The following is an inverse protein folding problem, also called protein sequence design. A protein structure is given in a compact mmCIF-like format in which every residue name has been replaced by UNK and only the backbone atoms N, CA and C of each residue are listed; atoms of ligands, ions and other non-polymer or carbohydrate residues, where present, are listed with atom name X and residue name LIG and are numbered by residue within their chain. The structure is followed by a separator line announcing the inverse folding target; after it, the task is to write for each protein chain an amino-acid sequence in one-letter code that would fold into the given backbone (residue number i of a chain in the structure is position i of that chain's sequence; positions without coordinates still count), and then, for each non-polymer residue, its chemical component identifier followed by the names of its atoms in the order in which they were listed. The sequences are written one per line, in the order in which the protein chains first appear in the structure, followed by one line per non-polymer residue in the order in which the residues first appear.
data_IF_718823979724
#
_entry.id   IF_718823979724
#
_cell.length_a   1.000
_cell.length_b   1.000
_cell.length_c   1.000
_cell.angle_alpha   90.00
_cell.angle_beta   90.00
_cell.angle_gamma   90.00
#
_symmetry.space_group_name_H-M   'P 1'
#
loop_
_entity.id
_entity.type
_entity.pdbx_description
1 polymer ?
#
# COMPACT_ATOMS: atom_id res chain seq x y z
N UNK A 1 15.74 56.51 -3.23
CA UNK A 1 15.26 55.22 -1.82
C UNK A 1 14.84 53.68 -2.51
N UNK A 2 14.67 53.76 -4.08
CA UNK A 2 13.96 52.12 -4.39
C UNK A 2 15.22 51.34 -4.86
N UNK A 3 16.45 52.08 -5.33
CA UNK A 3 17.60 51.01 -5.35
C UNK A 3 18.24 50.35 -4.11
N UNK A 4 18.36 50.58 -2.81
CA UNK A 4 18.54 49.74 -1.96
C UNK A 4 17.75 48.83 -0.93
N UNK A 5 16.85 48.68 -1.44
CA UNK A 5 15.40 48.06 -1.48
C UNK A 5 15.40 46.51 -2.30
N UNK A 6 15.95 46.76 -3.56
CA UNK A 6 16.32 45.81 -4.45
C UNK A 6 17.42 45.40 -4.23
N UNK A 7 18.20 45.55 -3.46
CA UNK A 7 19.83 45.31 -2.85
C UNK A 7 19.35 44.42 -2.06
N UNK A 8 18.77 44.43 -1.03
CA UNK A 8 18.49 44.04 0.18
C UNK A 8 17.38 42.57 0.05
N UNK A 9 16.51 42.79 -1.21
CA UNK A 9 15.98 41.52 -1.53
C UNK A 9 16.71 40.82 -2.52
N UNK A 10 17.48 41.28 -3.11
CA UNK A 10 18.27 40.10 -3.88
C UNK A 10 19.37 39.62 -3.09
N UNK A 11 20.46 40.94 -1.74
CA UNK A 11 21.31 39.98 -0.82
C UNK A 11 20.16 38.52 -0.12
N UNK A 12 18.75 39.16 0.44
CA UNK A 12 17.78 37.80 0.97
C UNK A 12 17.74 37.14 0.35
N UNK A 13 17.58 36.82 -1.11
CA UNK A 13 17.33 35.90 -2.09
C UNK A 13 18.38 35.33 -2.21
N UNK A 14 19.30 36.08 -2.58
CA UNK A 14 20.92 35.06 -2.25
C UNK A 14 21.30 34.59 -0.82
N UNK A 15 20.75 35.00 0.00
CA UNK A 15 21.48 34.21 1.10
C UNK A 15 20.02 32.91 1.46
N UNK A 16 18.85 33.19 1.26
CA UNK A 16 18.59 31.96 0.90
C UNK A 16 18.64 30.93 -0.05
N UNK A 17 19.04 30.95 -1.24
CA UNK A 17 19.25 29.92 -2.32
C UNK A 17 20.81 29.39 -1.50
N UNK A 18 21.78 30.42 -0.83
CA UNK A 18 22.89 29.62 -0.71
C UNK A 18 22.20 28.45 0.74
N UNK A 19 21.59 29.44 1.49
CA UNK A 19 20.92 27.90 2.59
C UNK A 19 20.82 26.96 1.97
N UNK A 20 19.50 26.69 0.86
CA UNK A 20 19.53 25.62 0.09
C UNK A 20 20.31 25.15 -0.27
N UNK A 21 21.37 25.83 -1.18
CA UNK A 21 22.67 24.87 -1.86
C UNK A 21 23.54 23.80 -0.91
N UNK A 22 23.72 24.66 0.46
CA UNK A 22 24.40 24.19 1.36
C UNK A 22 23.73 23.04 2.25
N UNK A 23 22.34 23.41 2.61
CA UNK A 23 21.50 22.27 3.16
C UNK A 23 21.81 21.08 2.34
N UNK A 24 21.06 21.25 1.14
CA UNK A 24 20.77 20.12 -0.01
C UNK A 24 22.37 19.37 -0.38
N UNK A 25 23.48 20.44 -0.51
CA UNK A 25 24.95 19.66 -0.04
C UNK A 25 25.62 19.22 1.07
N UNK A 26 24.76 19.23 1.94
CA UNK A 26 24.93 18.33 3.30
C UNK A 26 24.40 17.09 3.51
N UNK A 27 23.27 16.67 2.75
CA UNK A 27 22.01 16.00 2.53
C UNK A 27 23.25 14.12 1.98
N UNK A 28 23.18 13.25 2.41
CA UNK A 28 23.41 11.30 1.59
C UNK A 28 22.31 11.71 0.34
N UNK A 29 23.16 12.03 -0.44
CA UNK A 29 22.57 11.38 -2.30
C UNK A 29 22.45 9.69 -2.82
N UNK A 30 22.13 9.33 -3.74
CA UNK A 30 21.96 8.73 -3.95
C UNK A 30 23.35 8.92 -5.75
N UNK A 31 24.24 8.38 -5.61
CA UNK A 31 25.08 8.35 -6.78
C UNK A 31 24.59 8.63 -7.97
N UNK A 32 24.02 8.34 -8.40
CA UNK A 32 23.10 8.59 -9.51
C UNK A 32 22.35 10.06 -9.68
N UNK A 33 22.29 10.47 -8.68
CA UNK A 33 21.59 12.03 -8.61
C UNK A 33 22.41 12.95 -10.07
N UNK A 34 22.10 13.85 -10.00
CA UNK A 34 22.20 15.21 -10.67
C UNK A 34 21.72 16.15 -9.94
N UNK A 35 22.37 17.39 -9.85
CA UNK A 35 21.85 18.40 -9.24
C UNK A 35 20.56 18.95 -9.39
N UNK A 36 20.59 19.11 -10.97
CA UNK A 36 18.93 18.90 -11.03
C UNK A 36 17.72 18.22 -10.02
N UNK A 37 18.23 16.93 -10.57
CA UNK A 37 17.45 15.94 -9.71
C UNK A 37 17.16 15.87 -8.43
N UNK A 38 18.46 16.16 -7.55
CA UNK A 38 18.28 16.39 -5.65
C UNK A 38 17.54 17.43 -5.82
N UNK A 39 17.78 18.63 -6.40
CA UNK A 39 16.73 19.91 -6.09
C UNK A 39 15.41 19.28 -6.22
N UNK A 40 15.36 18.87 -7.37
CA UNK A 40 13.50 18.48 -7.62
C UNK A 40 13.35 17.84 -6.77
N UNK A 41 13.95 16.13 -6.19
CA UNK A 41 13.64 15.35 -5.21
C UNK A 41 13.46 16.16 -3.28
N UNK A 42 13.94 17.08 -3.57
CA UNK A 42 14.34 18.28 -2.30
C UNK A 42 13.07 18.75 -1.81
N UNK A 43 12.71 19.60 -3.01
CA UNK A 43 11.26 20.29 -2.68
C UNK A 43 10.53 19.60 -3.18
N UNK A 44 10.22 18.05 -3.58
CA UNK A 44 9.41 17.69 -3.64
C UNK A 44 8.73 16.84 -2.59
N UNK A 45 9.86 15.76 -1.88
CA UNK A 45 9.79 15.65 -0.34
C UNK A 45 9.36 16.65 0.57
N UNK A 46 9.92 17.74 1.07
CA UNK A 46 9.63 18.89 1.49
C UNK A 46 7.93 19.08 1.38
N UNK A 47 7.69 19.26 0.13
CA UNK A 47 5.84 19.87 -0.32
C UNK A 47 5.14 18.62 0.04
N UNK A 48 5.60 17.57 -0.24
CA UNK A 48 4.97 16.44 0.23
C UNK A 48 4.37 16.19 1.85
N UNK A 49 5.70 16.45 2.97
CA UNK A 49 6.04 16.63 3.60
C UNK A 49 5.03 17.55 4.47
N UNK A 50 5.06 18.56 3.83
CA UNK A 50 4.20 20.07 4.33
C UNK A 50 2.64 19.57 4.02
N UNK A 51 2.60 19.35 2.76
CA UNK A 51 1.10 19.17 3.11
C UNK A 51 0.72 17.71 3.52
N UNK A 52 1.14 16.81 3.29
CA UNK A 52 1.15 15.88 4.50
C UNK A 52 1.01 15.76 6.20
N UNK A 53 1.73 16.98 6.46
CA UNK A 53 1.24 17.42 7.87
C UNK A 53 -0.30 18.69 8.23
N UNK A 54 -0.24 18.73 6.92
CA UNK A 54 -1.89 19.78 6.56
C UNK A 54 -2.91 18.62 6.42
N UNK A 55 -3.19 17.76 5.64
CA UNK A 55 -3.52 16.43 6.28
C UNK A 55 -3.65 15.48 7.46
N UNK A 56 -2.57 15.38 8.19
CA UNK A 56 -2.82 14.79 9.18
C UNK A 56 -3.15 15.01 10.27
N UNK A 57 -3.13 17.25 10.47
CA UNK A 57 -4.30 17.71 11.19
C UNK A 57 -5.68 17.69 10.33
N UNK A 58 -5.96 17.54 9.78
CA UNK A 58 -6.99 17.62 8.85
C UNK A 58 -7.77 16.23 9.36
N UNK A 59 -7.26 14.81 9.73
CA UNK A 59 -7.15 13.96 10.21
C UNK A 59 -7.67 13.46 11.36
N UNK A 60 -6.95 14.06 12.36
CA UNK A 60 -6.93 14.56 13.57
C UNK A 60 -8.43 15.07 14.33
N UNK A 61 -8.64 16.43 13.46
CA UNK A 61 -9.97 17.57 14.01
C UNK A 61 -11.00 16.84 13.20
N UNK A 62 -10.97 16.08 12.24
CA UNK A 62 -12.18 15.01 11.47
C UNK A 62 -12.51 13.98 12.30
N UNK A 63 -11.56 13.31 12.95
CA UNK A 63 -11.43 11.74 14.00
C UNK A 63 -12.15 12.44 15.01
N UNK A 64 -11.76 13.84 15.76
CA UNK A 64 -12.47 14.24 16.95
C UNK A 64 -14.24 14.77 16.75
N UNK A 65 -14.38 14.86 15.49
CA UNK A 65 -15.56 15.03 14.96
C UNK A 65 -16.43 13.49 14.31
N UNK A 66 -15.86 12.64 14.84
CA UNK A 66 -15.83 11.60 13.85
C UNK A 66 -17.26 11.52 13.10
N UNK A 67 -18.16 11.59 14.46
CA UNK A 67 -19.85 10.98 14.19
C UNK A 67 -20.54 12.51 13.55
N UNK A 68 -20.46 13.85 13.13
CA UNK A 68 -20.45 14.90 12.21
C UNK A 68 -20.39 13.90 11.25
N UNK A 69 -18.70 14.14 10.91
CA UNK A 69 -18.03 13.22 9.47
C UNK A 69 -18.44 12.85 8.69
N UNK A 70 -18.88 11.34 9.75
CA UNK A 70 -19.23 10.14 9.10
C UNK A 70 -20.77 10.05 8.75
N UNK A 71 -21.53 10.76 9.66
CA UNK A 71 -22.93 11.12 9.48
C UNK A 71 -23.03 11.82 7.48
N UNK A 72 -22.34 13.26 8.13
CA UNK A 72 -22.52 13.69 6.71
C UNK A 72 -21.89 13.38 5.10
N UNK A 73 -20.45 12.15 5.65
CA UNK A 73 -20.25 11.51 4.53
C UNK A 73 -21.19 10.25 4.07
N UNK A 74 -22.26 9.57 4.84
CA UNK A 74 -22.60 8.75 4.22
C UNK A 74 -24.41 9.76 3.38
N UNK A 75 -24.39 10.99 4.25
CA UNK A 75 -25.13 12.05 3.09
C UNK A 75 -24.95 11.88 1.85
N UNK A 76 -23.04 12.74 1.78
CA UNK A 76 -22.99 12.89 0.52
C UNK A 76 -22.89 11.62 -0.86
N UNK A 77 -22.65 10.26 0.38
CA UNK A 77 -22.61 8.79 -1.06
C UNK A 77 -23.98 9.10 -1.33
N UNK A 78 -25.32 9.25 -0.53
CA UNK A 78 -26.49 8.76 -0.91
C UNK A 78 -27.00 9.92 -1.79
N UNK A 79 -26.76 11.03 -1.85
CA UNK A 79 -26.91 12.02 -2.81
C UNK A 79 -26.36 11.74 -4.00
N UNK A 80 -25.27 11.67 -4.10
CA UNK A 80 -24.34 11.38 -5.43
C UNK A 80 -24.96 10.03 -5.75
N UNK A 81 -25.54 9.14 -5.24
CA UNK A 81 -26.21 7.78 -5.77
C UNK A 81 -27.28 8.40 -6.18
N UNK A 82 -28.57 9.38 -5.76
CA UNK A 82 -29.49 9.82 -6.04
C UNK A 82 -29.81 10.54 -7.21
N UNK A 83 -28.66 11.37 -7.30
CA UNK A 83 -29.09 12.61 -8.23
C UNK A 83 -27.84 12.08 -9.46
N UNK A 84 -27.14 11.40 -10.17
CA UNK A 84 -26.60 11.13 -10.82
C UNK A 84 -26.76 10.01 -12.08
N UNK A 85 -26.64 10.60 -13.16
CA UNK A 85 -27.37 9.74 -14.62
C UNK A 85 -28.87 9.23 -14.70
N UNK A 86 -29.67 9.71 -15.44
CA UNK A 86 -31.08 9.47 -15.85
C UNK A 86 -31.00 8.02 -16.77
N UNK A 87 -29.74 7.79 -16.98
CA UNK A 87 -30.06 6.29 -17.81
C UNK A 87 -30.91 5.21 -17.22
N UNK A 88 -31.59 4.60 -17.73
CA UNK A 88 -32.42 3.30 -17.29
C UNK A 88 -31.71 2.46 -16.48
N UNK A 89 -30.42 1.80 -16.76
CA UNK A 89 -29.59 0.89 -16.01
C UNK A 89 -29.22 1.12 -14.70
N UNK A 90 -28.19 2.80 -14.93
CA UNK A 90 -27.60 3.49 -13.51
C UNK A 90 -28.92 3.74 -12.89
N UNK A 91 -30.31 3.48 -12.68
CA UNK A 91 -31.49 4.26 -12.10
C UNK A 91 -31.63 2.60 -11.64
N UNK A 92 -32.09 0.90 -12.23
CA UNK A 92 -32.26 0.13 -11.94
C UNK A 92 -31.25 -0.68 -11.04
N UNK A 93 -30.04 -0.45 -11.53
CA UNK A 93 -28.82 -0.60 -10.77
C UNK A 93 -28.67 -0.33 -9.29
N UNK A 94 -28.84 1.01 -8.81
CA UNK A 94 -28.92 1.46 -7.76
C UNK A 94 -30.28 1.64 -6.94
N UNK A 95 -31.55 1.41 -7.12
CA UNK A 95 -32.78 1.40 -6.29
C UNK A 95 -32.94 1.01 -4.63
N UNK A 96 -31.54 0.47 -4.15
CA UNK A 96 -31.32 0.77 -3.37
C UNK A 96 -31.07 1.74 -2.73
N UNK A 97 -30.66 2.42 -2.41
CA UNK A 97 -30.58 3.46 -1.54
C UNK A 97 -30.79 4.85 -2.24
N UNK A 98 -32.51 4.43 -2.85
CA UNK A 98 -33.75 5.76 -2.86
C UNK A 98 -33.59 5.97 -2.22
N UNK A 99 -34.53 7.22 -1.71
CA UNK A 99 -35.23 7.62 -0.38
C UNK A 99 -34.82 7.61 0.81
N UNK A 100 -33.42 7.23 1.19
CA UNK A 100 -33.18 7.43 1.98
C UNK A 100 -32.04 8.61 2.31
N UNK A 101 -32.47 8.88 3.71
CA UNK A 101 -32.10 10.45 3.96
C UNK A 101 -31.21 10.54 5.48
N UNK A 102 -31.68 9.46 6.34
CA UNK A 102 -30.90 9.48 7.79
C UNK A 102 -30.07 7.92 7.85
N UNK A 103 -29.69 8.09 8.77
CA UNK A 103 -28.25 6.66 9.13
C UNK A 103 -29.75 5.94 9.54
N UNK A 104 -30.64 6.05 10.27
CA UNK A 104 -31.79 5.30 10.93
C UNK A 104 -32.18 4.40 9.76
N UNK A 105 -32.51 5.59 8.58
CA UNK A 105 -33.77 5.01 8.25
C UNK A 105 -32.78 3.83 6.94
N UNK A 106 -31.66 4.55 6.71
CA UNK A 106 -30.27 3.82 5.96
C UNK A 106 -30.02 2.18 6.69
N UNK A 107 -30.09 2.36 8.29
CA UNK A 107 -29.78 0.96 8.98
C UNK A 107 -30.67 -0.08 8.62
N UNK A 108 -32.56 0.23 8.89
CA UNK A 108 -33.32 0.14 8.84
C UNK A 108 -33.99 -0.51 7.21
N UNK A 109 -33.48 0.17 5.99
CA UNK A 109 -33.83 0.04 4.58
C UNK A 109 -32.71 -1.14 4.07
N UNK A 110 -32.00 -1.12 4.45
CA UNK A 110 -30.60 -1.43 3.50
C UNK A 110 -30.15 -2.74 4.38
N UNK A 111 -30.10 -4.16 3.78
CA UNK A 111 -29.74 -5.25 4.27
C UNK A 111 -28.26 -5.07 4.07
N UNK A 112 -27.44 -6.30 5.09
CA UNK A 112 -25.88 -6.55 5.09
C UNK A 112 -25.59 -7.11 3.66
N UNK A 113 -24.40 -6.53 2.93
CA UNK A 113 -24.23 -7.38 2.16
C UNK A 113 -23.12 -8.01 2.12
N UNK A 114 -22.48 -8.84 1.42
CA UNK A 114 -20.99 -9.35 1.28
C UNK A 114 -20.48 -9.35 -0.34
N UNK A 115 -19.46 -8.75 -0.98
CA UNK A 115 -19.03 -9.43 -2.12
C UNK A 115 -19.47 -10.42 -2.73
N UNK A 116 -19.97 -11.59 -2.58
CA UNK A 116 -20.55 -12.36 -3.32
C UNK A 116 -21.77 -12.15 -3.66
N UNK A 117 -22.60 -10.87 -2.90
CA UNK A 117 -24.03 -10.66 -3.45
C UNK A 117 -23.75 -10.12 -4.56
N UNK A 118 -22.35 -9.17 -4.80
CA UNK A 118 -22.54 -7.98 -6.33
C UNK A 118 -21.94 -8.66 -7.35
N UNK A 119 -21.87 -10.01 -7.10
CA UNK A 119 -21.46 -11.44 -8.63
C UNK A 119 -22.23 -11.98 -8.61
N UNK A 120 -23.86 -12.41 -7.92
CA UNK A 120 -24.51 -12.95 -8.02
C UNK A 120 -26.02 -12.50 -8.95
N UNK A 121 -26.60 -13.48 -9.79
CA UNK A 121 -27.56 -12.75 -10.22
C UNK A 121 -28.45 -12.04 -8.95
N UNK A 122 -29.13 -10.93 -9.52
CA UNK A 122 -29.93 -10.02 -8.06
C UNK A 122 -29.80 -8.71 -8.29
N UNK A 123 -30.34 -8.15 -7.48
CA UNK A 123 -30.60 -6.51 -7.35
C UNK A 123 -29.03 -5.94 -7.35
N UNK A 124 -27.93 -6.62 -6.95
CA UNK A 124 -26.47 -5.78 -6.39
C UNK A 124 -25.93 -6.58 -7.49
N UNK A 125 -25.99 -7.18 -8.99
CA UNK A 125 -25.51 -8.16 -9.56
C UNK A 125 -24.44 -7.02 -10.68
N UNK A 126 -23.42 -7.86 -10.95
CA UNK A 126 -22.94 -6.97 -11.85
C UNK A 126 -22.18 -5.68 -11.21
N UNK A 127 -22.54 -5.61 -10.39
CA UNK A 127 -21.41 -4.24 -9.27
C UNK A 127 -20.08 -4.32 -9.00
N UNK A 128 -20.11 -5.37 -8.66
CA UNK A 128 -18.86 -5.51 -8.65
C UNK A 128 -18.11 -5.62 -9.50
N UNK A 129 -18.37 -6.26 -10.45
CA UNK A 129 -17.20 -5.89 -11.73
C UNK A 129 -17.76 -4.41 -12.40
N UNK A 130 -18.79 -3.47 -12.02
CA UNK A 130 -19.63 -2.56 -12.66
C UNK A 130 -19.73 -1.38 -11.70
N UNK A 131 -19.29 -1.17 -10.33
CA UNK A 131 -19.27 0.11 -9.62
C UNK A 131 -18.32 0.91 -10.37
N UNK A 132 -18.06 1.02 -11.65
CA UNK A 132 -17.53 1.61 -12.21
C UNK A 132 -18.22 3.06 -12.76
N UNK A 133 -18.76 3.80 -12.13
CA UNK A 133 -19.04 4.93 -12.80
C UNK A 133 -17.97 5.63 -12.02
N UNK A 134 -17.60 6.32 -13.36
CA UNK A 134 -16.40 7.06 -13.61
C UNK A 134 -16.08 7.94 -12.49
N UNK A 135 -17.23 8.88 -11.97
CA UNK A 135 -16.98 9.81 -10.82
C UNK A 135 -16.78 9.04 -9.36
N UNK A 136 -17.56 8.29 -9.13
CA UNK A 136 -16.89 7.05 -7.60
C UNK A 136 -15.74 6.73 -7.39
N UNK A 137 -15.16 5.81 -8.85
CA UNK A 137 -14.02 5.46 -8.86
C UNK A 137 -12.85 6.95 -9.09
N UNK A 138 -13.19 8.02 -9.34
CA UNK A 138 -12.30 9.37 -9.67
C UNK A 138 -12.12 9.92 -8.08
N UNK A 139 -13.44 9.53 -6.92
CA UNK A 139 -13.59 10.05 -5.86
C UNK A 139 -13.26 9.51 -5.03
N UNK A 140 -12.48 8.26 -5.57
CA UNK A 140 -12.06 7.08 -4.07
C UNK A 140 -10.47 7.60 -4.47
N UNK A 141 -10.03 7.60 -5.57
CA UNK A 141 -8.50 7.87 -6.03
C UNK A 141 -8.28 9.22 -5.65
N UNK A 142 -8.90 10.14 -5.48
CA UNK A 142 -8.89 11.24 -4.55
C UNK A 142 -8.27 11.34 -3.79
N UNK A 143 -9.52 10.14 -3.03
CA UNK A 143 -9.34 10.40 -1.22
C UNK A 143 -8.08 9.70 -1.35
N UNK A 144 -8.12 7.94 -2.22
CA UNK A 144 -6.50 7.75 -1.40
C UNK A 144 -5.27 8.30 -1.75
N UNK A 145 -5.23 9.59 -2.47
CA UNK A 145 -3.77 10.47 -2.92
C UNK A 145 -4.25 11.37 -1.21
N UNK A 146 -5.05 11.86 -1.29
CA UNK A 146 -4.72 12.96 -0.93
C UNK A 146 -5.53 12.83 1.16
N UNK A 147 -5.62 11.85 1.48
CA UNK A 147 -6.41 11.37 2.75
C UNK A 147 -4.81 9.79 3.52
N UNK A 148 -4.46 8.64 2.40
CA UNK A 148 -4.00 8.15 2.75
C UNK A 148 -2.80 8.36 2.50
N UNK A 149 -1.96 8.65 0.83
CA UNK A 149 -1.00 8.87 1.11
C UNK A 149 -0.24 10.27 1.27
N UNK A 150 -0.79 11.71 1.77
CA UNK A 150 0.04 12.59 1.87
C UNK A 150 -0.35 12.30 3.27
N UNK A 151 -1.04 11.71 4.02
CA UNK A 151 -0.85 11.52 5.09
C UNK A 151 0.24 10.64 5.87
N UNK A 152 0.46 9.41 5.08
CA UNK A 152 1.64 8.77 5.52
C UNK A 152 2.76 9.33 5.49
N UNK A 153 3.16 10.40 4.55
CA UNK A 153 4.41 11.15 4.65
C UNK A 153 4.62 12.07 5.35
N UNK A 154 3.73 12.68 6.33
CA UNK A 154 3.71 12.99 7.34
C UNK A 154 4.14 12.16 8.36
N UNK A 155 3.43 11.33 8.70
CA UNK A 155 4.12 10.41 9.73
C UNK A 155 5.13 9.51 9.21
N UNK A 156 5.67 9.82 8.34
CA UNK A 156 7.36 9.06 7.74
C UNK A 156 8.37 10.44 8.00
N UNK A 157 7.91 11.52 7.82
CA UNK A 157 8.73 13.14 8.10
C UNK A 157 9.14 13.02 9.81
N UNK A 158 7.90 12.58 10.43
CA UNK A 158 7.89 12.49 11.66
C UNK A 158 8.93 11.57 12.59
N UNK A 159 8.28 9.87 11.90
CA UNK A 159 9.36 9.19 12.66
C UNK A 159 10.14 8.52 12.28
N UNK A 160 10.42 8.86 10.67
CA UNK A 160 11.85 8.33 9.90
C UNK A 160 12.24 9.48 9.03
N UNK A 161 12.20 10.57 9.52
CA UNK A 161 13.12 11.81 9.02
C UNK A 161 14.24 11.89 7.81
N UNK A 162 15.38 10.85 8.73
CA UNK A 162 16.04 10.63 7.22
C UNK A 162 15.56 9.61 5.94
N UNK A 163 14.74 9.16 5.82
CA UNK A 163 13.87 8.54 5.05
C UNK A 163 13.57 9.61 3.73
N UNK A 164 13.07 10.94 4.46
CA UNK A 164 12.62 12.19 3.26
C UNK A 164 13.22 13.18 3.22
N UNK A 165 14.48 13.32 4.18
CA UNK A 165 15.01 14.29 4.23
C UNK A 165 16.41 14.30 3.10
N UNK A 166 17.08 12.86 3.11
CA UNK A 166 18.09 12.36 2.17
C UNK A 166 17.48 12.39 1.34
N UNK A 167 18.55 12.44 0.26
CA UNK A 167 18.10 12.45 -1.39
C UNK A 167 18.74 11.07 -1.85
N UNK A 168 18.33 9.95 -1.60
CA UNK A 168 18.37 8.41 -1.73
C UNK A 168 17.37 8.03 -2.16
N UNK A 169 16.97 7.18 -2.94
CA UNK A 169 16.38 6.53 -3.91
C UNK A 169 15.61 5.29 -3.32
N UNK A 170 14.32 4.75 -3.72
CA UNK A 170 13.22 3.88 -2.93
C UNK A 170 13.20 2.51 -4.13
N UNK A 171 13.50 1.35 -3.83
CA UNK A 171 13.37 0.08 -4.17
C UNK A 171 11.95 -0.35 -4.01
N UNK A 172 11.03 0.32 -5.36
CA UNK A 172 9.39 -0.12 -4.93
C UNK A 172 9.28 -0.82 -6.12
N UNK A 173 8.84 -2.15 -5.04
CA UNK A 173 8.24 -3.41 -6.12
C UNK A 173 7.31 -3.39 -6.44
N UNK A 174 6.07 -2.96 -6.18
CA UNK A 174 4.92 -2.74 -6.54
C UNK A 174 4.44 -2.30 -7.94
N UNK A 175 3.28 -2.51 -8.74
CA UNK A 175 3.28 -1.96 -9.90
C UNK A 175 3.32 -0.51 -10.13
N UNK A 176 3.49 -0.11 -11.16
CA UNK A 176 3.93 1.24 -11.63
C UNK A 176 2.01 2.39 -11.03
N UNK A 177 1.25 1.43 -11.06
CA UNK A 177 0.00 1.68 -10.52
C UNK A 177 0.00 2.28 -9.28
N UNK A 178 0.73 1.70 -8.08
CA UNK A 178 1.04 1.77 -6.85
C UNK A 178 1.97 2.82 -6.51
N UNK A 179 3.06 2.77 -7.62
CA UNK A 179 4.18 3.49 -7.26
C UNK A 179 3.58 5.13 -7.80
N UNK A 180 2.48 5.29 -8.68
CA UNK A 180 1.56 6.54 -9.09
C UNK A 180 0.70 6.74 -8.39
N UNK A 181 0.12 5.86 -7.66
CA UNK A 181 -0.76 6.34 -6.68
C UNK A 181 -0.02 6.49 -5.24
N UNK A 182 0.93 6.39 -4.61
CA UNK A 182 1.98 6.84 -3.63
C UNK A 182 2.39 8.11 -3.84
N UNK A 183 2.23 8.50 -4.95
CA UNK A 183 2.84 9.87 -5.30
C UNK A 183 1.41 10.70 -5.51
N UNK A 184 0.08 10.19 -6.02
CA UNK A 184 -0.77 11.04 -6.63
C UNK A 184 -0.61 11.51 -8.29
N UNK A 185 0.83 11.18 -8.71
CA UNK A 185 0.84 12.24 -10.26
C UNK A 185 0.48 11.95 -11.41
N UNK A 186 0.15 12.57 -11.94
CA UNK A 186 -0.32 11.96 -13.45
C UNK A 186 1.03 11.22 -13.96
N UNK A 187 0.62 10.65 -15.22
CA UNK A 187 1.47 9.88 -15.59
C UNK A 187 2.54 10.80 -16.01
N UNK A 188 2.52 12.33 -16.48
CA UNK A 188 3.59 13.01 -16.49
C UNK A 188 4.44 13.38 -15.87
N UNK A 189 3.88 13.83 -14.56
CA UNK A 189 4.60 13.64 -13.17
C UNK A 189 5.53 12.69 -12.44
N UNK A 190 4.87 11.93 -13.58
CA UNK A 190 5.75 10.23 -12.98
C UNK A 190 7.13 10.09 -13.61
N UNK A 191 7.20 10.34 -14.98
CA UNK A 191 8.36 10.40 -15.30
C UNK A 191 9.05 11.10 -14.93
N UNK A 192 8.88 12.26 -14.59
CA UNK A 192 9.60 13.72 -13.80
C UNK A 192 9.84 12.94 -12.80
N UNK A 193 9.36 11.91 -11.64
CA UNK A 193 9.55 11.56 -10.36
C UNK A 193 10.68 10.15 -10.50
N UNK A 194 10.69 9.89 -12.00
CA UNK A 194 11.37 8.76 -12.23
C UNK A 194 12.73 8.24 -11.60
N UNK A 195 13.44 9.53 -10.89
CA UNK A 195 14.65 9.58 -10.11
C UNK A 195 14.38 8.81 -9.14
N UNK A 196 13.49 9.40 -8.19
CA UNK A 196 13.40 9.16 -6.95
C UNK A 196 13.31 7.48 -6.82
N UNK A 197 12.95 6.25 -7.88
CA UNK A 197 12.89 4.70 -8.11
C UNK A 197 14.33 4.25 -8.41
N UNK A 198 14.60 3.18 -7.69
CA UNK A 198 16.11 2.85 -7.99
C UNK A 198 15.97 2.28 -9.25
N UNK A 199 14.67 1.22 -9.63
CA UNK A 199 14.57 0.73 -10.96
C UNK A 199 14.14 1.85 -12.04
N UNK A 200 14.50 1.44 -13.43
CA UNK A 200 14.17 2.68 -14.52
C UNK A 200 12.05 2.31 -14.73
N UNK A 201 11.20 2.67 -14.70
CA UNK A 201 9.85 2.62 -15.44
C UNK A 201 9.62 1.06 -16.30
N UNK A 202 10.60 1.47 -16.76
CA UNK A 202 10.35 0.13 -18.32
C UNK A 202 10.63 -1.44 -17.23
N UNK A 203 11.17 -1.10 -15.89
CA UNK A 203 11.43 -2.42 -15.06
C UNK A 203 9.90 -2.94 -14.68
N UNK A 204 8.79 -2.29 -14.68
CA UNK A 204 7.41 -2.43 -14.09
C UNK A 204 6.40 -3.34 -15.45
N UNK A 205 6.88 -2.91 -16.93
CA UNK A 205 6.02 -3.73 -18.03
C UNK A 205 7.05 -4.95 -17.76
N UNK A 206 7.68 -5.42 -16.88
CA UNK A 206 8.16 -6.51 -17.23
C UNK A 206 7.05 -8.03 -16.71
N UNK A 207 7.21 -9.17 -16.80
CA UNK A 207 6.51 -10.30 -16.27
C UNK A 207 6.88 -10.11 -14.85
N UNK A 208 6.00 -10.85 -13.60
CA UNK A 208 6.66 -10.46 -12.55
C UNK A 208 7.87 -11.37 -11.96
N UNK A 209 8.28 -12.09 -12.78
CA UNK A 209 9.71 -12.89 -12.35
C UNK A 209 10.83 -11.85 -13.21
N UNK A 210 10.43 -11.25 -14.13
CA UNK A 210 11.39 -10.61 -14.75
C UNK A 210 11.64 -9.20 -14.08
N UNK A 211 10.48 -8.52 -13.48
CA UNK A 211 10.35 -7.80 -12.45
C UNK A 211 11.61 -7.58 -11.71
N UNK A 212 11.30 -8.65 -11.02
CA UNK A 212 11.58 -8.78 -9.39
C UNK A 212 13.76 -9.11 -9.74
N UNK A 213 13.72 -9.71 -10.80
CA UNK A 213 15.24 -9.71 -11.11
C UNK A 213 15.93 -8.32 -11.15
N UNK A 214 15.17 -7.70 -12.39
CA UNK A 214 15.44 -6.19 -12.81
C UNK A 214 15.28 -5.38 -11.40
N UNK A 215 14.24 -5.18 -10.11
CA UNK A 215 14.70 -4.87 -8.98
C UNK A 215 15.83 -5.20 -8.51
N UNK A 216 15.86 -6.47 -8.04
CA UNK A 216 17.18 -6.74 -7.38
C UNK A 216 18.28 -6.05 -7.48
N UNK A 217 18.33 -6.09 -9.02
CA UNK A 217 19.50 -5.60 -10.20
C UNK A 217 19.88 -3.80 -9.94
N UNK A 218 19.07 -3.75 -10.15
CA UNK A 218 19.25 -1.80 -9.85
C UNK A 218 18.56 -1.53 -8.36
N UNK A 219 18.51 -2.09 -7.52
CA UNK A 219 18.63 -2.36 -6.03
C UNK A 219 19.98 -2.30 -5.55
N UNK A 220 20.17 -3.28 -6.02
CA UNK A 220 21.81 -3.57 -5.56
C UNK A 220 23.03 -2.72 -6.30
N UNK A 221 22.28 -2.06 -6.89
CA UNK A 221 23.45 -1.46 -8.18
C UNK A 221 23.82 -0.13 -7.46
N UNK A 222 22.59 0.15 -6.22
CA UNK A 222 22.38 1.44 -5.88
C UNK A 222 23.11 1.39 -4.39
N UNK A 223 24.04 1.68 -4.01
CA UNK A 223 24.66 1.53 -2.27
C UNK A 223 23.85 2.22 -1.27
N UNK A 224 23.38 3.65 -1.92
CA UNK A 224 22.77 4.34 -1.05
C UNK A 224 21.09 4.51 -1.39
N UNK A 225 20.59 3.19 -1.14
CA UNK A 225 18.90 3.15 -1.20
C UNK A 225 18.92 3.25 0.07
N UNK A 226 17.68 4.28 0.09
CA UNK A 226 17.52 4.86 1.22
C UNK A 226 16.00 3.72 1.91
N UNK A 227 14.79 3.40 0.72
CA UNK A 227 13.52 2.84 0.95
C UNK A 227 13.92 1.46 0.24
N UNK A 228 12.76 0.65 0.81
CA UNK A 228 12.06 -0.42 -0.05
C UNK A 228 10.99 -0.35 0.47
N UNK A 229 10.14 0.01 -0.63
CA UNK A 229 8.55 -0.26 -0.35
C UNK A 229 7.83 -1.72 -1.09
N UNK A 230 7.12 -2.39 -0.71
CA UNK A 230 6.14 -3.14 -1.10
C UNK A 230 4.84 -3.36 -1.12
N UNK A 231 4.29 -3.99 -1.58
CA UNK A 231 2.84 -4.09 -1.74
C UNK A 231 2.43 -5.19 -0.15
N UNK A 232 3.57 -6.09 0.27
CA UNK A 232 3.18 -7.04 1.22
C UNK A 232 4.45 -7.46 1.63
N UNK A 233 5.04 -8.43 2.92
CA UNK A 233 5.96 -8.63 3.09
C UNK A 233 6.64 -9.85 2.26
N UNK A 234 5.63 -10.11 1.31
CA UNK A 234 6.09 -11.22 0.79
C UNK A 234 7.24 -10.86 -0.46
N UNK A 235 6.54 -10.17 -0.78
CA UNK A 235 7.38 -9.06 -1.71
C UNK A 235 8.74 -8.75 -1.64
N UNK A 236 8.96 -8.03 -0.45
CA UNK A 236 10.39 -7.83 0.06
C UNK A 236 11.13 -9.08 0.49
N UNK A 237 10.79 -10.44 0.99
CA UNK A 237 11.03 -11.83 0.97
C UNK A 237 12.18 -12.09 -0.30
N UNK A 238 10.96 -11.96 -1.40
CA UNK A 238 10.80 -12.55 -2.35
C UNK A 238 12.51 -11.67 -3.26
N UNK A 239 12.65 -10.46 -3.01
CA UNK A 239 13.50 -9.27 -3.52
C UNK A 239 14.87 -9.93 -3.15
N UNK A 240 15.13 -10.68 -1.78
CA UNK A 240 15.84 -10.65 -0.94
C UNK A 240 16.28 -12.07 -1.38
N UNK A 241 15.05 -13.00 -1.66
CA UNK A 241 15.40 -14.40 -1.96
C UNK A 241 15.89 -14.53 -3.60
N UNK A 242 15.54 -13.77 -4.25
CA UNK A 242 16.11 -13.63 -5.69
C UNK A 242 16.99 -12.87 -6.03
N UNK A 243 17.74 -12.02 -5.09
CA UNK A 243 18.88 -11.35 -5.06
C UNK A 243 20.41 -12.48 -4.81
N UNK A 244 20.21 -13.54 -3.79
CA UNK A 244 20.56 -14.42 -3.27
C UNK A 244 20.76 -15.77 -4.95
N UNK A 245 19.87 -16.11 -4.61
CA UNK A 245 19.03 -16.71 -6.48
C UNK A 245 20.42 -16.69 -7.16
N UNK A 246 19.64 -15.42 -8.01
CA UNK A 246 20.36 -14.73 -9.29
C UNK A 246 21.63 -14.32 -9.14
N UNK A 247 22.53 -14.24 -7.68
CA UNK A 247 23.71 -13.55 -7.65
C UNK A 247 24.90 -13.83 -8.68
N UNK A 248 24.92 -14.71 -9.31
CA UNK A 248 25.76 -14.96 -10.13
C UNK A 248 25.68 -13.99 -12.09
N UNK A 249 24.54 -13.81 -12.09
CA UNK A 249 23.96 -13.12 -13.10
C UNK A 249 24.09 -12.01 -12.88
N UNK A 250 23.60 -11.43 -11.82
CA UNK A 250 23.74 -9.74 -11.80
C UNK A 250 24.54 -9.60 -11.44
N UNK A 251 25.71 -9.97 -10.67
CA UNK A 251 27.03 -9.79 -10.74
C UNK A 251 27.84 -9.30 -12.39
N UNK A 252 27.17 -10.66 -12.99
CA UNK A 252 27.76 -10.73 -14.64
C UNK A 252 27.17 -9.22 -15.02
N UNK A 253 25.70 -8.86 -15.11
CA UNK A 253 25.15 -7.95 -15.57
C UNK A 253 25.71 -6.23 -15.18
N UNK A 254 25.75 -6.06 -13.68
CA UNK A 254 25.95 -5.65 -13.62
C UNK A 254 27.88 -5.19 -13.93
N UNK A 255 28.50 -5.94 -14.29
CA UNK A 255 29.70 -6.11 -14.46
C UNK A 255 30.22 -5.84 -15.91
N UNK A 256 29.02 -6.09 -17.16
CA UNK A 256 28.95 -5.81 -18.15
C UNK A 256 28.37 -4.70 -18.52
N UNK A 257 27.39 -4.05 -17.63
CA UNK A 257 26.64 -2.63 -18.12
C UNK A 257 25.68 -2.69 -18.93
N UNK A 258 25.09 -4.36 -19.00
CA UNK A 258 23.76 -4.69 -19.77
C UNK A 258 23.16 -6.10 -19.50
N UNK A 259 22.23 -6.16 -20.03
CA UNK A 259 21.15 -7.70 -19.34
C UNK A 259 21.93 -8.63 -20.19
N UNK A 260 22.66 -9.90 -19.63
CA UNK A 260 23.21 -10.77 -20.19
C UNK A 260 22.72 -12.04 -20.51
N UNK A 261 22.39 -12.31 -21.60
CA UNK A 261 22.01 -13.26 -22.16
C UNK A 261 20.94 -14.51 -21.58
N UNK A 262 20.52 -14.59 -20.37
CA UNK A 262 19.10 -14.59 -19.62
C UNK A 262 18.15 -14.17 -20.49
N UNK A 263 17.33 -15.09 -21.35
CA UNK A 263 16.07 -15.23 -21.70
C UNK A 263 16.01 -14.51 -20.40
N UNK A 264 15.09 -13.41 -20.12
CA UNK A 264 14.15 -13.24 -18.98
C UNK A 264 13.36 -14.52 -18.97
N UNK A 265 13.09 -15.31 -17.37
CA UNK A 265 12.50 -16.90 -17.92
C UNK A 265 11.11 -16.95 -18.36
N UNK A 266 10.21 -16.23 -18.69
CA UNK A 266 9.58 -16.61 -19.43
C UNK A 266 9.13 -15.99 -20.88
N UNK A 267 10.15 -14.90 -21.46
CA UNK A 267 10.56 -14.57 -22.79
C UNK A 267 11.13 -13.71 -22.89
N UNK A 268 12.10 -13.88 -23.95
CA UNK A 268 13.09 -12.71 -24.23
C UNK A 268 12.23 -11.23 -24.06
N UNK A 269 12.59 -10.32 -23.34
CA UNK A 269 12.01 -9.21 -23.89
C UNK A 269 11.94 -8.08 -24.96
N UNK A 270 10.67 -7.26 -25.67
CA UNK A 270 10.90 -6.68 -26.52
C UNK A 270 12.08 -5.82 -26.76
N UNK A 271 12.76 -5.95 -27.98
CA UNK A 271 14.22 -5.25 -28.10
C UNK A 271 14.48 -3.86 -27.66
N UNK A 272 13.65 -3.33 -27.56
CA UNK A 272 13.18 -1.99 -27.29
C UNK A 272 13.44 -1.68 -25.70
N UNK A 273 12.42 -2.35 -24.89
CA UNK A 273 12.63 -3.11 -23.23
C UNK A 273 13.90 -3.19 -23.19
N UNK A 274 14.53 -4.30 -23.77
CA UNK A 274 16.20 -4.41 -23.19
C UNK A 274 17.04 -3.41 -23.07
N UNK A 275 16.93 -2.65 -24.40
CA UNK A 275 17.70 -1.76 -24.67
C UNK A 275 17.62 -0.27 -23.73
N UNK A 276 16.11 -0.08 -23.13
CA UNK A 276 16.29 0.95 -22.34
C UNK A 276 16.69 0.61 -20.68
N UNK A 277 16.20 -0.52 -20.58
CA UNK A 277 17.42 -1.25 -19.24
C UNK A 277 19.02 -1.26 -19.32
N UNK A 278 19.37 -1.90 -19.91
CA UNK A 278 21.06 -1.15 -20.65
C UNK A 278 21.19 -0.12 -20.39
N UNK A 279 20.67 0.97 -21.29
CA UNK A 279 21.01 2.32 -21.17
C UNK A 279 20.75 2.77 -19.32
N UNK A 280 19.71 2.58 -18.70
CA UNK A 280 19.24 2.59 -17.30
C UNK A 280 20.48 1.94 -15.99
N UNK A 281 21.47 1.02 -17.05
CA UNK A 281 22.22 -0.10 -16.33
C UNK A 281 23.63 1.60 -16.17
N UNK A 282 23.20 2.20 -16.96
CA UNK A 282 24.77 3.11 -17.53
C UNK A 282 26.00 2.63 -17.46
N UNK A 283 26.20 1.75 -18.19
CA UNK A 283 27.41 1.25 -18.46
C UNK A 283 27.88 -0.12 -17.45
N UNK A 284 29.73 -0.88 -17.85
CA UNK A 284 30.00 -1.34 -16.74
C UNK A 284 30.44 -1.26 -15.42
N UNK A 285 29.96 -1.91 -14.27
CA UNK A 285 30.22 -1.37 -13.00
C UNK A 285 31.38 -2.78 -12.52
N UNK A 286 32.50 -2.44 -12.91
CA UNK A 286 33.56 -3.77 -12.13
C UNK A 286 33.13 -3.73 -10.44
N UNK A 287 33.28 -2.60 -10.06
CA UNK A 287 33.83 -2.12 -8.55
C UNK A 287 32.72 -2.61 -7.85
N UNK A 288 31.32 -2.30 -7.99
CA UNK A 288 30.45 -2.42 -7.47
C UNK A 288 29.85 -3.95 -7.94
N UNK A 289 30.06 -4.21 -8.60
CA UNK A 289 29.66 -6.13 -8.88
C UNK A 289 30.78 -6.95 -8.07
N UNK A 290 32.01 -6.64 -7.59
CA UNK A 290 32.64 -7.21 -6.99
C UNK A 290 32.02 -7.16 -5.31
N UNK A 291 31.83 -5.96 -5.02
CA UNK A 291 31.37 -5.44 -3.58
C UNK A 291 30.05 -6.50 -3.78
N UNK A 292 28.71 -6.23 -4.34
CA UNK A 292 27.71 -7.20 -4.30
C UNK A 292 28.17 -8.38 -4.16
N UNK A 293 28.98 -9.31 -4.83
CA UNK A 293 29.15 -10.72 -4.90
C UNK A 293 29.62 -11.26 -3.54
N UNK A 294 30.57 -10.14 -2.58
CA UNK A 294 30.85 -10.20 -1.69
C UNK A 294 29.50 -10.48 -0.51
N UNK A 295 28.73 -9.03 -0.93
CA UNK A 295 27.88 -9.15 0.37
C UNK A 295 26.96 -10.17 0.09
N UNK A 296 26.42 -10.52 -1.11
CA UNK A 296 25.63 -11.89 -1.30
C UNK A 296 26.30 -12.95 -0.93
N UNK A 297 27.24 -13.19 -0.38
CA UNK A 297 28.06 -14.28 -0.24
C UNK A 297 28.01 -14.39 1.77
N UNK A 298 28.45 -13.46 2.19
CA UNK A 298 28.13 -12.98 3.53
C UNK A 298 27.20 -12.68 4.06
N UNK A 299 25.80 -12.10 3.91
CA UNK A 299 25.45 -11.02 4.04
C UNK A 299 24.13 -11.76 4.31
N UNK A 300 22.99 -12.08 5.56
CA UNK A 300 22.17 -12.86 5.59
C UNK A 300 21.29 -11.83 5.55
N UNK A 301 21.05 -10.51 5.89
CA UNK A 301 20.34 -9.50 6.24
C UNK A 301 19.53 -8.43 5.32
N UNK A 302 18.92 -7.72 5.41
CA UNK A 302 18.49 -6.31 4.20
C UNK A 302 19.73 -5.28 4.49
N UNK A 303 20.07 -5.31 5.87
CA UNK A 303 20.52 -3.86 6.76
C UNK A 303 22.03 -4.03 5.84
N UNK A 304 22.65 -5.30 5.95
CA UNK A 304 23.69 -5.65 5.42
C UNK A 304 24.02 -5.68 3.77
N UNK A 305 22.90 -5.60 3.24
CA UNK A 305 22.92 -5.83 1.66
C UNK A 305 23.00 -4.02 1.14
N UNK A 306 22.01 -3.30 2.08
CA UNK A 306 21.97 -1.75 1.45
C UNK A 306 22.22 -0.86 3.18
N UNK A 307 23.78 -0.75 3.43
CA UNK A 307 23.47 0.19 4.97
C UNK A 307 23.59 1.29 5.16
N UNK A 308 22.73 2.07 4.36
CA UNK A 308 21.97 3.29 4.05
C UNK A 308 20.53 3.02 4.18
N UNK A 309 20.07 1.51 3.66
CA UNK A 309 18.22 1.72 4.36
C UNK A 309 17.86 1.99 5.44
N UNK A 310 16.69 3.32 5.43
CA UNK A 310 16.11 3.73 6.89
C UNK A 310 14.71 3.13 6.70
N UNK A 311 14.11 2.74 6.12
CA UNK A 311 12.87 2.12 6.08
C UNK A 311 12.34 1.01 5.20
N UNK A 312 11.82 0.11 5.59
CA UNK A 312 11.01 -0.68 4.52
C UNK A 312 9.85 -0.62 4.66
N UNK A 313 9.06 -0.04 3.65
CA UNK A 313 7.55 0.46 3.61
C UNK A 313 6.89 -0.89 3.23
N UNK A 314 5.50 -1.31 3.72
CA UNK A 314 4.69 -2.13 3.32
C UNK A 314 3.20 -1.85 3.18
N UNK A 315 2.81 -1.84 1.82
CA UNK A 315 1.34 -0.81 2.31
C UNK A 315 -0.10 -1.77 2.20
N UNK A 316 0.47 -2.93 1.89
CA UNK A 316 -0.87 -4.06 2.15
C UNK A 316 -0.84 -4.71 2.86
N UNK A 317 -1.27 -6.06 2.50
CA UNK A 317 -1.68 -7.12 3.78
C UNK A 317 -0.60 -7.59 4.16
N UNK A 318 0.29 -7.46 5.42
CA UNK A 318 1.31 -7.73 6.21
C UNK A 318 1.03 -8.97 6.85
N UNK A 319 1.07 -10.83 6.63
CA UNK A 319 1.72 -11.22 7.19
C UNK A 319 3.19 -11.21 7.72
N UNK A 320 3.46 -10.76 8.49
CA UNK A 320 4.49 -9.70 9.85
C UNK A 320 4.85 -11.07 10.66
N UNK A 321 5.67 -11.91 10.37
CA UNK A 321 6.14 -12.73 10.99
C UNK A 321 7.89 -12.43 11.73
N UNK A 322 8.05 -13.19 12.73
CA UNK A 322 9.68 -13.41 12.52
C UNK A 322 10.67 -13.31 11.45
N UNK A 323 9.88 -14.06 10.17
CA UNK A 323 11.19 -14.19 9.53
C UNK A 323 11.51 -13.21 8.50
N UNK A 324 10.21 -12.40 8.68
CA UNK A 324 10.29 -11.31 7.62
C UNK A 324 11.36 -10.18 8.79
N UNK A 325 11.18 -10.09 9.96
CA UNK A 325 12.37 -9.19 10.76
C UNK A 325 13.53 -9.92 10.35
N UNK A 326 13.94 -10.84 10.90
CA UNK A 326 14.98 -11.76 10.67
C UNK A 326 15.69 -11.65 8.93
N UNK A 327 14.80 -11.57 8.15
CA UNK A 327 15.14 -11.04 6.70
C UNK A 327 16.38 -9.43 6.75
N UNK A 328 15.36 -8.86 7.01
CA UNK A 328 15.22 -7.14 7.09
C UNK A 328 16.40 -6.65 7.89
N UNK A 329 16.90 -7.44 9.45
CA UNK A 329 17.81 -7.28 10.32
C UNK A 329 17.04 -6.02 11.42
N UNK A 330 18.01 -4.64 11.53
CA UNK A 330 17.80 -3.80 12.53
C UNK A 330 16.88 -2.54 11.94
N UNK A 331 16.70 -2.82 10.55
CA UNK A 331 15.91 -1.54 9.68
C UNK A 331 14.48 -1.64 9.96
N UNK A 332 13.94 -0.37 10.45
CA UNK A 332 12.21 -0.72 10.82
C UNK A 332 11.53 -0.91 9.54
N UNK A 333 10.62 -1.61 9.91
CA UNK A 333 9.33 -2.14 8.89
C UNK A 333 8.16 -1.53 8.96
N UNK A 334 7.50 -0.29 8.19
CA UNK A 334 6.32 0.21 8.84
C UNK A 334 5.09 0.23 7.91
N UNK A 335 4.31 -0.57 8.29
CA UNK A 335 2.77 -0.24 7.52
C UNK A 335 2.07 0.77 7.80
N UNK A 336 1.87 1.70 6.97
CA UNK A 336 1.22 3.43 6.81
C UNK A 336 0.10 2.67 6.56
N UNK A 337 -0.73 2.11 6.32
CA UNK A 337 -2.14 2.11 5.04
C UNK A 337 -2.94 0.86 5.59
N UNK A 338 -4.20 0.86 6.45
CA UNK A 338 -4.95 -0.09 6.12
C UNK A 338 -6.05 0.10 4.91
N UNK A 339 -5.44 -0.71 3.91
CA UNK A 339 -6.50 -0.92 2.86
C UNK A 339 -7.52 -2.23 2.35
N UNK A 340 -8.14 -1.85 1.75
CA UNK A 340 -8.56 -3.42 1.18
C UNK A 340 -9.30 -3.01 -0.74
N UNK A 341 -10.10 -4.11 -0.71
CA UNK A 341 -9.99 -3.87 -2.73
C UNK A 341 -11.34 -3.09 -2.95
N UNK A 342 -12.27 -2.71 -1.57
CA UNK A 342 -12.91 -1.78 -1.43
C UNK A 342 -12.66 -0.20 -1.31
N UNK A 343 -10.96 0.10 -1.01
CA UNK A 343 -10.94 1.18 -0.79
C UNK A 343 -9.92 1.15 0.20
N UNK A 344 -9.20 2.60 0.66
CA UNK A 344 -8.86 3.07 1.79
C UNK A 344 -9.67 3.19 3.16
N UNK A 345 -8.98 2.73 4.34
CA UNK A 345 -9.96 2.17 5.33
C UNK A 345 -9.29 3.71 6.67
N UNK A 346 -8.05 3.07 6.50
CA UNK A 346 -7.36 3.85 7.97
C UNK A 346 -5.68 4.07 7.73
N UNK A 347 -5.05 4.85 8.58
CA UNK A 347 -4.09 5.03 8.76
C UNK A 347 -2.80 4.84 9.73
N UNK A 348 -2.53 4.23 10.11
CA UNK A 348 -0.98 3.77 11.08
C UNK A 348 0.09 5.29 11.28
N UNK A 349 -1.04 5.87 12.89
CA UNK A 349 -0.29 6.74 13.48
C UNK A 349 0.94 6.49 14.36
N UNK A 350 1.38 5.34 14.55
CA UNK A 350 2.10 4.76 15.66
C UNK A 350 3.28 3.70 14.88
N UNK A 351 3.85 4.40 14.24
CA UNK A 351 5.33 3.55 13.89
C UNK A 351 6.08 2.64 15.03
N UNK A 352 6.16 3.23 16.10
CA UNK A 352 7.03 3.05 17.38
C UNK A 352 5.96 2.09 18.24
N UNK A 353 5.25 1.18 17.66
CA UNK A 353 4.56 0.05 18.25
C UNK A 353 5.53 -0.83 17.70
N UNK A 354 5.66 -2.10 18.11
CA UNK A 354 6.27 -3.38 18.15
C UNK A 354 5.78 -3.98 17.38
N UNK A 355 7.04 -4.42 16.42
CA UNK A 355 6.87 -5.37 15.04
C UNK A 355 5.81 -6.59 15.79
N UNK A 356 4.94 -6.31 14.84
CA UNK A 356 3.44 -7.25 14.30
C UNK A 356 2.33 -6.67 15.08
N UNK A 357 2.68 -5.42 15.74
CA UNK A 357 1.41 -4.66 16.37
C UNK A 357 1.00 -3.74 15.46
N UNK A 358 0.53 -3.80 14.30
CA UNK A 358 -0.28 -2.91 13.19
C UNK A 358 -1.40 -1.81 14.14
N UNK A 359 -1.70 -0.82 14.25
CA UNK A 359 -2.72 -0.44 14.59
C UNK A 359 -2.99 0.94 13.49
N UNK A 360 -4.35 0.81 13.08
CA UNK A 360 -4.55 2.28 12.58
C UNK A 360 -5.71 2.59 12.59
N UNK A 361 -5.96 4.03 13.04
CA UNK A 361 -6.70 5.18 12.92
C UNK A 361 -8.06 4.75 12.09
N UNK A 362 -9.19 4.53 12.09
CA UNK A 362 -10.36 4.83 10.92
C UNK A 362 -9.85 5.87 10.43
N UNK A 363 -10.48 6.49 9.10
CA UNK A 363 -10.10 7.45 8.66
C UNK A 363 -11.66 8.31 8.42
N UNK A 364 -12.32 9.19 9.02
CA UNK A 364 -13.81 9.14 9.33
C UNK A 364 -14.11 9.79 7.98
N UNK A 365 -13.36 10.35 6.98
CA UNK A 365 -13.58 10.89 5.47
C UNK A 365 -13.00 10.06 4.27
N UNK A 366 -13.04 8.60 4.85
CA UNK A 366 -12.50 7.84 3.55
C UNK A 366 -14.03 7.29 3.18
N UNK A 367 -14.39 6.59 3.88
CA UNK A 367 -15.51 5.32 3.47
C UNK A 367 -16.64 5.49 4.72
N UNK A 368 -17.86 5.41 4.74
CA UNK A 368 -18.69 4.85 6.02
C UNK A 368 -18.51 3.46 6.81
N UNK A 369 -18.55 4.08 7.97
CA UNK A 369 -18.19 2.39 8.86
C UNK A 369 -19.06 1.96 9.94
N UNK A 370 -19.63 0.97 9.86
CA UNK A 370 -20.47 0.25 10.92
C UNK A 370 -19.64 -1.06 10.98
N UNK A 371 -20.00 -1.30 12.82
CA UNK A 371 -18.90 -2.44 13.22
C UNK A 371 -20.20 -3.69 13.71
N UNK A 372 -20.06 -4.69 13.26
CA UNK A 372 -21.11 -6.08 13.57
C UNK A 372 -20.28 -6.70 14.49
N UNK A 373 -21.12 -6.83 15.85
CA UNK A 373 -20.56 -8.22 16.97
C UNK A 373 -19.78 -9.57 15.75
N UNK A 374 -18.41 -9.63 16.38
CA UNK A 374 -17.67 -10.68 15.35
C UNK A 374 -18.38 -12.19 16.20
N UNK A 375 -18.32 -12.93 14.81
CA UNK A 375 -18.50 -14.52 14.25
C UNK A 375 -19.84 -14.66 15.01
N UNK A 376 -20.81 -14.42 14.25
CA UNK A 376 -22.64 -13.59 14.21
C UNK A 376 -22.93 -13.93 12.38
N UNK A 377 -22.99 -15.16 11.97
CA UNK A 377 -23.50 -14.82 10.61
C UNK A 377 -24.75 -14.60 10.06
N UNK A 378 -25.77 -14.17 11.43
CA UNK A 378 -27.02 -13.95 11.24
C UNK A 378 -27.42 -13.24 12.35
N UNK A 379 -26.26 -11.62 11.83
CA UNK A 379 -26.27 -10.28 12.10
C UNK A 379 -27.74 -9.97 12.78
N UNK A 380 -28.87 -9.79 13.45
CA UNK A 380 -29.81 -8.73 13.55
C UNK A 380 -29.20 -7.10 13.27
N UNK A 381 -29.73 -6.42 12.22
CA UNK A 381 -29.28 -4.85 11.99
C UNK A 381 -29.37 -3.47 13.27
N UNK A 382 -29.84 -4.16 14.33
CA UNK A 382 -30.01 -3.50 15.62
C UNK A 382 -28.61 -4.33 16.16
N UNK A 383 -27.86 -4.80 16.02
CA UNK A 383 -26.43 -5.33 16.88
C UNK A 383 -25.52 -4.65 15.99
N UNK A 384 -25.65 -4.16 14.75
CA UNK A 384 -24.56 -2.93 13.79
C UNK A 384 -24.92 -1.85 14.59
N UNK A 385 -23.36 -1.64 15.33
CA UNK A 385 -23.54 -0.16 15.62
C UNK A 385 -22.57 0.76 14.62
N UNK A 386 -22.76 2.04 14.57
CA UNK A 386 -21.64 3.09 13.61
C UNK A 386 -20.25 2.89 14.25
N UNK A 387 -19.26 3.36 13.70
CA UNK A 387 -17.36 3.23 14.31
C UNK A 387 -17.99 3.93 15.31
N UNK A 388 -18.62 5.07 15.43
CA UNK A 388 -18.18 6.43 16.87
C UNK A 388 -18.94 5.94 17.81
N UNK A 389 -19.52 4.58 18.36
CA UNK A 389 -20.26 4.42 19.26
C UNK A 389 -19.10 2.72 19.45
N UNK A 390 -18.05 2.37 19.17
CA UNK A 390 -16.92 1.57 19.25
C UNK A 390 -16.88 1.16 20.40
N UNK A 391 -17.05 -0.35 21.02
CA UNK A 391 -16.33 -0.16 22.40
C UNK A 391 -15.48 -0.93 22.12
N UNK A 392 -14.11 -0.26 23.13
CA UNK A 392 -12.90 -0.39 23.65
C UNK A 392 -12.55 -1.74 24.07
N UNK A 393 -11.83 -2.85 23.64
CA UNK A 393 -11.76 -4.49 24.01
C UNK A 393 -12.13 -5.32 23.12
N UNK A 394 -13.51 -4.63 21.99
CA UNK A 394 -14.33 -5.87 21.84
C UNK A 394 -13.46 -6.17 20.40
N UNK A 395 -14.33 -7.16 19.58
CA UNK A 395 -13.76 -7.57 18.31
C UNK A 395 -15.13 -7.55 17.58
N UNK A 396 -15.30 -6.55 15.84
CA UNK A 396 -16.34 -6.40 15.15
C UNK A 396 -15.97 -7.08 14.00
N UNK A 397 -16.66 -7.09 13.02
CA UNK A 397 -16.70 -7.51 11.68
C UNK A 397 -16.99 -6.45 10.89
N UNK A 398 -15.76 -5.53 9.95
CA UNK A 398 -15.78 -4.37 9.85
C UNK A 398 -17.01 -4.23 8.40
N UNK A 399 -17.55 -3.57 8.50
CA UNK A 399 -18.94 -2.99 7.58
C UNK A 399 -18.62 -1.52 7.08
N UNK A 400 -18.63 -1.34 5.75
CA UNK A 400 -18.23 -0.49 4.71
C UNK A 400 -19.51 -0.16 3.99
N UNK A 401 -19.72 1.23 3.65
CA UNK A 401 -20.23 2.48 2.54
C UNK A 401 -19.44 2.94 1.84
N UNK A 402 -19.73 2.67 0.62
CA UNK A 402 -18.24 3.41 -0.46
C UNK A 402 -18.85 4.42 -0.85
N UNK A 403 -17.92 5.55 -1.94
CA UNK A 403 -18.11 6.22 -3.01
C UNK A 403 -18.45 5.86 -4.02
N UNK A 404 -18.32 4.46 -4.06
CA UNK A 404 -18.66 3.41 -5.45
C UNK A 404 -19.64 2.66 -5.47
N UNK A 405 -20.40 2.97 -3.97
CA UNK A 405 -22.29 2.59 -4.27
C UNK A 405 -22.09 0.78 -3.29
N UNK A 406 -20.96 0.16 -2.75
CA UNK A 406 -20.68 -0.73 -2.02
C UNK A 406 -22.02 -0.34 -0.91
N UNK A 407 -22.87 -1.00 -0.05
CA UNK A 407 -23.58 -0.96 0.74
C UNK A 407 -24.01 -1.29 1.82
N UNK A 408 -23.29 -1.48 3.11
CA UNK A 408 -22.88 -1.97 4.30
C UNK A 408 -22.45 -2.95 4.13
N UNK A 409 -21.45 -3.34 3.23
CA UNK A 409 -20.65 -4.49 2.48
C UNK A 409 -19.76 -5.11 3.73
N UNK A 410 -20.27 -6.09 4.14
CA UNK A 410 -18.57 -6.73 5.14
C UNK A 410 -17.64 -7.34 5.01
N UNK A 411 -16.85 -6.61 4.99
CA UNK A 411 -15.43 -6.60 4.17
C UNK A 411 -14.73 -8.36 4.35
N UNK A 412 -15.13 -8.64 5.83
CA UNK A 412 -14.25 -10.16 5.80
C UNK A 412 -13.70 -9.94 7.10
N UNK A 413 -12.80 -9.06 6.97
CA UNK A 413 -11.99 -8.12 8.06
C UNK A 413 -12.60 -8.13 9.37
N UNK A 414 -11.65 -9.05 10.31
CA UNK A 414 -12.44 -8.93 11.80
C UNK A 414 -11.06 -8.09 12.14
N UNK A 415 -12.03 -6.92 13.11
CA UNK A 415 -11.17 -5.57 13.70
C UNK A 415 -11.22 -5.61 15.16
N UNK A 416 -9.97 -5.62 16.69
CA UNK A 416 -10.12 -5.37 17.55
C UNK A 416 -9.89 -3.41 17.95
N UNK A 417 -10.63 -3.34 18.44
CA UNK A 417 -11.04 -1.86 19.34
C UNK A 417 -9.79 -1.75 20.19
N UNK A 418 -8.72 -0.91 20.00
CA UNK A 418 -7.43 -1.17 21.30
C UNK A 418 -7.90 0.52 21.87
N UNK A 419 -8.64 1.78 21.16
CA UNK A 419 -8.82 2.87 21.72
C UNK A 419 -9.53 3.55 20.72
N UNK A 420 -10.14 4.71 21.18
CA UNK A 420 -10.88 5.94 20.95
C UNK A 420 -9.66 6.88 20.68
N UNK A 421 -9.69 7.58 19.21
CA UNK A 421 -8.93 8.98 18.95
C UNK A 421 -10.46 9.95 18.39
N UNK A 422 -10.67 10.68 19.83
CA UNK A 422 -12.19 11.29 19.37
C UNK A 422 -13.22 10.69 19.59
N UNK A 423 -14.03 10.63 18.49
CA UNK A 423 -14.96 9.97 18.26
C UNK A 423 -14.75 8.74 17.06
N UNK A 424 -13.52 8.46 17.17
CA UNK A 424 -12.83 7.32 15.70
C UNK A 424 -11.93 6.14 16.27
N UNK A 425 -12.48 5.04 16.54
CA UNK A 425 -12.05 4.02 16.77
C UNK A 425 -9.95 4.04 16.34
N UNK A 426 -9.35 3.38 16.79
CA UNK A 426 -8.00 2.64 16.67
C UNK A 426 -8.37 0.94 16.77
N UNK A 427 -8.38 0.41 15.58
CA UNK A 427 -7.75 -0.89 15.22
C UNK A 427 -6.79 -1.72 15.06
N UNK A 428 -6.60 -2.70 15.28
CA UNK A 428 -5.79 -4.01 14.53
C UNK A 428 -6.90 -4.66 14.05
N UNK A 429 -6.19 -5.32 12.69
CA UNK A 429 -6.90 -6.12 12.01
C UNK A 429 -6.18 -7.64 12.63
N UNK A 430 -7.25 -8.53 13.16
CA UNK A 430 -7.41 -9.74 13.33
C UNK A 430 -6.96 -11.09 12.29
N UNK A 431 -5.64 -11.56 12.54
CA UNK A 431 -5.38 -12.18 11.54
C UNK A 431 -6.90 -13.74 11.65
N UNK A 432 -7.23 -13.70 10.97
CA UNK A 432 -8.08 -14.80 10.37
C UNK A 432 -7.39 -15.72 10.62
N UNK A 433 -7.15 -16.99 11.84
CA UNK A 433 -7.63 -18.30 11.58
C UNK A 433 -8.47 -18.50 10.21
N UNK A 434 -7.77 -18.75 9.01
CA UNK A 434 -8.63 -19.60 8.14
C UNK A 434 -9.56 -20.51 8.87
N UNK A 435 -10.74 -20.22 9.07
CA UNK A 435 -11.19 -21.36 9.95
C UNK A 435 -12.60 -20.86 10.01
N UNK A 436 -12.98 -20.41 8.94
CA UNK A 436 -14.90 -20.25 9.47
C UNK A 436 -14.84 -20.49 7.76
N UNK A 437 -15.62 -21.70 7.52
CA UNK A 437 -16.51 -22.17 6.60
C UNK A 437 -17.54 -21.25 5.92
N UNK A 438 -17.48 -20.73 4.74
CA UNK A 438 -18.77 -20.46 3.98
C UNK A 438 -19.28 -21.64 3.85
N UNK A 439 -20.35 -21.85 4.54
CA UNK A 439 -21.32 -23.01 3.75
C UNK A 439 -22.19 -22.32 2.66
N UNK A 440 -21.32 -22.86 2.14
CA UNK A 440 -22.06 -23.24 0.73
C UNK A 440 -21.01 -23.09 -0.36
N UNK A 441 -20.89 -23.93 -1.26
CA UNK A 441 -20.56 -24.23 -2.31
C UNK A 441 -19.26 -24.73 -2.98
N UNK A 442 -19.28 -25.43 -3.35
CA UNK A 442 -18.04 -26.34 -4.33
C UNK A 442 -16.93 -25.59 -5.08
N UNK A 443 -15.87 -25.13 -4.51
CA UNK A 443 -15.10 -25.48 -5.83
C UNK A 443 -13.89 -25.76 -5.44
N UNK A 444 -13.49 -26.68 -5.59
CA UNK A 444 -11.92 -27.38 -5.09
C UNK A 444 -11.67 -27.26 -6.64
N UNK A 445 -10.57 -26.60 -6.47
CA UNK A 445 -8.68 -26.37 -7.37
C UNK A 445 -8.43 -27.48 -8.29
N UNK A 446 -8.30 -27.63 -9.51
CA UNK A 446 -7.68 -28.25 -10.39
C UNK A 446 -6.80 -27.56 -11.14
N UNK A 447 -5.77 -27.54 -10.76
CA UNK A 447 -4.09 -27.17 -12.33
C UNK A 447 -4.61 -29.23 -12.79
N UNK A 448 -5.00 -28.63 -14.38
CA UNK A 448 -4.70 -29.54 -15.42
C UNK A 448 -3.90 -30.52 -15.15
N UNK A 449 -3.00 -31.45 -15.45
CA UNK A 449 -2.63 -32.43 -15.65
C UNK A 449 -2.91 -34.22 -15.82
N UNK A 450 -2.78 -34.02 -17.47
CA UNK A 450 -3.21 -35.48 -17.83
C UNK A 450 -2.84 -36.81 -17.02
N UNK A 451 -3.90 -37.85 -17.38
CA UNK A 451 -3.60 -39.43 -17.28
C UNK A 451 -3.25 -39.80 -15.91
N UNK A 452 -3.75 -40.92 -15.99
CA UNK A 452 -3.53 -42.44 -15.85
C UNK A 452 -3.96 -43.24 -14.71
N UNK A 453 -5.25 -44.00 -14.52
CA UNK A 453 -5.67 -45.09 -14.52
C UNK A 453 -5.27 -45.98 -13.08
N UNK A 454 -6.62 -46.58 -12.43
CA UNK A 454 -6.75 -47.64 -11.54
C UNK A 454 -6.42 -47.57 -9.72
N UNK A 455 -7.25 -47.35 -9.50
CA UNK A 455 -7.84 -48.67 -8.46
C UNK A 455 -7.20 -49.04 -7.05
N UNK A 456 -7.76 -49.13 -6.22
CA UNK A 456 -8.01 -50.44 -5.15
C UNK A 456 -7.48 -49.91 -3.57
N UNK A 457 -8.51 -49.55 -2.90
CA UNK A 457 -8.60 -50.06 -1.17
C UNK A 457 -7.32 -50.55 -0.42
N UNK A 458 -8.08 -49.78 0.97
CA UNK A 458 -7.54 -50.21 2.37
C UNK A 458 -7.83 -49.28 2.96
N UNK A 459 -8.45 -48.31 3.79
CA UNK A 459 -8.51 -48.88 5.37
C UNK A 459 -7.34 -48.51 6.28
N UNK A 460 -7.04 -47.89 7.22
CA UNK A 460 -6.38 -47.87 8.47
C UNK A 460 -6.78 -46.85 9.30
N UNK A 461 -7.77 -47.35 10.56
CA UNK A 461 -7.38 -46.42 11.70
C UNK A 461 -5.88 -46.07 12.43
N UNK A 462 -5.76 -45.33 13.12
CA UNK A 462 -5.37 -45.28 14.71
C UNK A 462 -5.39 -43.64 15.13
N UNK A 463 -5.73 -43.78 16.75
CA UNK A 463 -5.88 -43.02 17.49
C UNK A 463 -5.04 -42.33 18.49
N UNK A 464 -4.88 -41.12 18.70
CA UNK A 464 -4.49 -40.63 20.44
C UNK A 464 -3.01 -39.67 19.96
N UNK A 465 -2.93 -38.91 20.52
CA UNK A 465 -3.52 -38.08 21.58
C UNK A 465 -2.85 -36.73 21.80
N UNK A 466 -3.63 -35.71 22.70
CA UNK A 466 -3.44 -34.88 23.92
C UNK A 466 -1.73 -34.83 24.69
N UNK A 467 -1.15 -33.16 24.47
CA UNK A 467 -1.11 -32.38 25.67
C UNK A 467 -0.55 -31.01 25.36
N UNK A 468 -0.85 -30.31 25.50
CA UNK A 468 -1.20 -28.97 26.71
C UNK A 468 -0.51 -28.75 27.25
N UNK A 469 0.53 -28.19 27.46
CA UNK A 469 1.41 -26.85 28.43
C UNK A 469 1.29 -25.47 27.77
N UNK A 470 0.91 -24.32 28.67
CA UNK A 470 1.04 -24.11 29.90
C UNK A 470 1.95 -23.22 30.91
N UNK A 471 1.97 -21.97 30.32
CA UNK A 471 2.61 -20.92 31.31
C UNK A 471 2.28 -19.51 30.50
#
# INVERSE_FOLDING_TARGET
MPVQLSRLCHAGGAAVAAFWLYDIGTREWSVRHTWPSALTQYFSSWFLAAYGRRQLLRLRREAERGEEVQRRLLTEILQRHQGQDTTMATVEERRHLQGVATYNLFRESQPITCRGDYNKGGPFHNEGELAQTKSGHEEMRRIFFYRAVLTSFAVLAQFFPESLDELQRAAVLSSVRDVLLLLGLSEMASQRLSFVLASPLEAYDLSDADRLYVHALFALKDPALGIIQSGSAWGVRRLLQAAKENRRHLVQDMRNGHLWDRQLPEAAPEPKLRAALDVALSGPDGHRSREVDRMLKTSAVASDLWPRLKVVVITGEASLDESLKEAVGEVPIYGPLYTSDEGYIGINLFPELPFGVWTYLLDPGSMFFELAPAGSHDVHPDMVIPAWEAVVGQEYDLLVTTHSGLCRCRLGDRVRVHAMFGQMPIVSVAKGDTGLDCPSVHCCIAPARLVGVASSTSSIHVQRGLKAVGL
#
